data_IF_394673185282
#
_entry.id   IF_394673185282
#
_cell.length_a   1.000
_cell.length_b   1.000
_cell.length_c   1.000
_cell.angle_alpha   90.00
_cell.angle_beta   90.00
_cell.angle_gamma   90.00
#
_symmetry.space_group_name_H-M   'P 1'
#
loop_
_entity.id
_entity.type
_entity.pdbx_description
1 polymer ?
#
# COMPACT_ATOMS: atom_id res chain seq x y z
N UNK A 1 -18.28 8.93 41.47
CA UNK A 1 -17.59 8.04 40.46
C UNK A 1 -17.52 6.94 40.65
N UNK A 2 -18.87 5.78 39.87
CA UNK A 2 -18.51 4.12 39.53
C UNK A 2 -16.98 4.03 38.92
N UNK A 3 -16.04 3.25 39.47
CA UNK A 3 -14.80 2.74 38.76
C UNK A 3 -15.39 2.34 37.66
N UNK A 4 -14.68 2.66 36.62
CA UNK A 4 -14.82 2.11 34.83
C UNK A 4 -13.80 1.36 34.93
N UNK A 5 -14.51 0.28 35.11
CA UNK A 5 -13.65 -1.37 34.38
C UNK A 5 -14.25 -1.77 33.54
N UNK A 6 -13.04 -1.20 32.83
CA UNK A 6 -13.13 -1.94 31.23
C UNK A 6 -12.85 -3.60 31.58
N UNK A 7 -13.40 -4.00 30.28
CA UNK A 7 -13.55 -5.36 30.04
C UNK A 7 -12.39 -5.84 29.27
N UNK A 8 -11.46 -7.13 29.46
CA UNK A 8 -10.50 -7.38 28.49
C UNK A 8 -11.03 -7.38 27.50
N UNK A 9 -12.25 -7.59 26.94
CA UNK A 9 -13.14 -7.37 25.68
C UNK A 9 -12.76 -6.11 24.93
N UNK A 10 -13.48 -4.91 25.97
CA UNK A 10 -13.15 -3.81 25.36
C UNK A 10 -11.30 -3.20 24.97
N UNK A 11 -10.68 -3.71 26.33
CA UNK A 11 -9.52 -3.69 25.89
C UNK A 11 -8.80 -3.74 24.61
N UNK A 12 -9.24 -5.50 24.25
CA UNK A 12 -8.86 -5.63 22.83
C UNK A 12 -9.06 -5.20 21.76
N UNK A 13 -10.06 -4.60 21.86
CA UNK A 13 -11.46 -4.09 20.78
C UNK A 13 -10.48 -2.98 20.56
N UNK A 14 -10.31 -1.98 21.66
CA UNK A 14 -9.51 -0.70 21.72
C UNK A 14 -8.29 -0.58 20.93
N UNK A 15 -6.92 -1.47 21.37
CA UNK A 15 -6.10 -1.90 20.59
C UNK A 15 -6.08 -2.78 19.15
N UNK A 16 -6.99 -2.73 18.78
CA UNK A 16 -7.26 -3.13 17.37
C UNK A 16 -8.08 -2.36 16.55
N UNK A 17 -8.75 -1.34 17.21
CA UNK A 17 -8.78 -0.07 16.51
C UNK A 17 -8.07 1.02 16.68
N UNK A 18 -6.79 1.11 17.58
CA UNK A 18 -6.22 2.63 17.36
C UNK A 18 -4.52 1.52 16.33
N UNK A 19 -4.58 0.45 16.45
CA UNK A 19 -3.64 0.10 15.60
C UNK A 19 -4.30 -0.31 13.76
N UNK A 20 -5.58 -0.37 13.73
CA UNK A 20 -5.85 -0.26 12.74
C UNK A 20 -6.25 0.94 12.36
N UNK A 21 -6.47 1.86 12.78
CA UNK A 21 -6.14 3.66 12.55
C UNK A 21 -4.73 3.94 12.37
N UNK A 22 -3.71 3.37 13.03
CA UNK A 22 -2.47 3.98 12.87
C UNK A 22 -2.26 3.45 11.12
N UNK A 23 -2.25 1.94 10.69
CA UNK A 23 -2.50 0.84 9.81
C UNK A 23 -3.19 1.74 8.85
N UNK A 24 -3.98 2.69 8.49
CA UNK A 24 -4.68 3.41 7.60
C UNK A 24 -4.20 4.23 7.49
N UNK A 25 -3.80 4.76 8.26
CA UNK A 25 -2.88 6.29 8.01
C UNK A 25 -1.73 6.02 7.32
N UNK A 26 -1.06 4.83 7.80
CA UNK A 26 0.06 4.24 7.06
C UNK A 26 0.26 3.76 5.70
N UNK A 27 -1.15 3.42 5.49
CA UNK A 27 -1.88 2.78 4.33
C UNK A 27 -1.91 3.90 2.83
N UNK A 28 -2.04 4.86 3.60
CA UNK A 28 -2.35 6.16 2.88
C UNK A 28 -1.54 6.71 2.10
N UNK A 29 -0.10 6.40 2.11
CA UNK A 29 1.20 6.30 1.34
C UNK A 29 1.06 5.73 0.14
N UNK A 30 1.17 4.65 0.07
CA UNK A 30 1.28 3.68 -1.01
C UNK A 30 -0.38 3.77 -1.84
N UNK A 31 -0.80 4.13 -1.34
CA UNK A 31 -2.55 4.83 -2.02
C UNK A 31 -2.59 5.99 -2.41
N UNK A 32 -1.45 6.55 -1.90
CA UNK A 32 -1.73 8.26 -2.71
C UNK A 32 -0.27 7.72 -3.85
N UNK A 33 0.33 7.00 -3.86
CA UNK A 33 1.52 6.82 -4.99
C UNK A 33 0.97 6.13 -6.19
N UNK A 34 -0.06 5.70 -5.55
CA UNK A 34 -1.37 4.01 -6.31
C UNK A 34 -1.62 5.38 -6.98
N UNK A 35 -2.55 6.28 -6.90
CA UNK A 35 -3.50 7.54 -7.48
C UNK A 35 -2.59 8.10 -8.43
N UNK A 36 -1.28 8.55 -8.25
CA UNK A 36 -0.12 9.09 -8.78
C UNK A 36 0.25 8.52 -9.91
N UNK A 37 0.27 7.28 -9.82
CA UNK A 37 1.07 6.34 -11.02
C UNK A 37 0.28 5.53 -11.90
N UNK A 38 -1.30 5.83 -11.46
CA UNK A 38 -2.08 5.29 -12.12
C UNK A 38 -2.11 3.72 -11.75
N UNK A 39 -1.95 3.52 -10.61
CA UNK A 39 -1.40 2.15 -10.26
C UNK A 39 -2.66 1.92 -9.06
N UNK A 40 -3.97 2.27 -9.02
CA UNK A 40 -4.64 2.23 -7.85
C UNK A 40 -4.68 1.22 -7.40
N UNK A 41 -4.83 0.10 -8.11
CA UNK A 41 -5.54 -1.71 -7.51
C UNK A 41 -4.40 -1.75 -6.25
N UNK A 42 -2.67 -1.31 -6.93
CA UNK A 42 -2.03 -1.87 -5.96
C UNK A 42 -1.81 -0.45 -4.78
N UNK A 43 -2.16 0.70 -5.09
CA UNK A 43 -2.15 1.41 -3.89
C UNK A 43 -3.58 1.22 -2.38
N UNK A 44 -5.13 0.84 -3.26
CA UNK A 44 -5.90 0.08 -2.48
C UNK A 44 -5.30 -0.87 -1.71
N UNK A 45 -4.72 -2.51 -2.38
CA UNK A 45 -4.26 -3.45 -1.71
C UNK A 45 -3.56 -3.12 -0.91
N UNK A 46 -3.08 -2.01 -0.53
CA UNK A 46 -1.32 -1.32 0.23
C UNK A 46 -2.32 -0.91 1.49
N UNK A 47 -3.23 0.06 1.10
CA UNK A 47 -4.50 0.22 2.12
C UNK A 47 -4.63 -0.80 3.30
N UNK A 48 -5.43 -1.82 2.21
CA UNK A 48 -6.41 -2.79 3.07
C UNK A 48 -5.64 -3.95 3.75
N UNK A 49 -4.28 -4.31 3.78
CA UNK A 49 -2.97 -5.03 4.12
C UNK A 49 -2.59 -4.00 5.68
N UNK A 50 -2.12 -2.77 5.23
CA UNK A 50 -1.55 -1.99 6.15
C UNK A 50 -2.39 -2.06 7.36
N UNK A 51 -4.20 -1.46 7.41
CA UNK A 51 -5.24 -1.56 7.69
C UNK A 51 -5.49 -2.84 8.56
N UNK A 52 -5.76 -3.39 8.04
CA UNK A 52 -5.88 -5.23 8.43
C UNK A 52 -4.81 -5.84 9.43
N UNK A 53 -3.88 -5.83 8.52
CA UNK A 53 -2.53 -6.39 9.11
C UNK A 53 -2.17 -4.93 10.52
N UNK A 54 -2.43 -4.20 10.46
CA UNK A 54 -1.91 -3.06 11.48
C UNK A 54 -3.15 -3.99 12.76
N UNK A 55 -4.70 -3.67 12.30
CA UNK A 55 -5.79 -4.49 13.79
C UNK A 55 -5.38 -5.55 14.20
N UNK A 56 -4.58 -6.49 13.34
CA UNK A 56 -4.33 -7.68 13.79
C UNK A 56 -2.57 -7.72 14.43
N UNK A 57 -1.90 -7.66 13.53
CA UNK A 57 -0.62 -7.38 14.06
C UNK A 57 0.00 -6.68 14.85
N UNK A 58 -0.63 -5.31 14.79
CA UNK A 58 0.27 -3.69 14.90
C UNK A 58 0.95 -3.61 14.28
N UNK A 59 1.73 -2.15 14.59
CA UNK A 59 2.91 -1.92 13.61
C UNK A 59 3.89 -2.59 13.07
N UNK A 60 4.31 -3.85 13.23
CA UNK A 60 5.05 -4.90 12.75
C UNK A 60 4.48 -5.16 11.46
N UNK A 61 3.37 -5.37 10.82
CA UNK A 61 2.58 -5.68 10.16
C UNK A 61 2.60 -4.71 9.24
N UNK A 62 2.14 -3.18 9.56
CA UNK A 62 2.01 -1.88 8.93
C UNK A 62 3.03 -1.30 7.97
N UNK A 63 4.09 -1.10 9.02
CA UNK A 63 5.18 -0.68 8.55
C UNK A 63 5.63 -1.56 7.38
N UNK A 64 6.13 -2.69 7.69
CA UNK A 64 6.48 -3.06 6.30
C UNK A 64 6.05 -3.27 5.14
N UNK A 65 4.50 -3.39 5.36
CA UNK A 65 3.35 -3.43 4.33
C UNK A 65 3.16 -2.18 3.50
N UNK A 66 3.27 -1.21 4.00
CA UNK A 66 3.43 0.21 3.79
C UNK A 66 4.66 0.37 3.00
N UNK A 67 5.74 0.26 3.25
CA UNK A 67 6.76 -0.04 2.56
C UNK A 67 6.94 -0.64 1.13
N UNK A 68 6.73 -2.13 1.34
CA UNK A 68 6.24 -3.16 0.28
C UNK A 68 5.53 -2.60 -1.05
N UNK A 69 4.23 -2.43 -0.67
CA UNK A 69 3.11 -1.71 -1.26
C UNK A 69 3.75 -0.37 -2.02
N UNK A 70 4.19 0.66 -1.48
CA UNK A 70 4.98 1.61 -1.74
C UNK A 70 5.67 1.16 -2.99
N UNK A 71 6.56 0.47 -2.78
CA UNK A 71 7.85 0.40 -3.51
C UNK A 71 7.14 -0.31 -5.06
N UNK A 72 6.60 -1.62 -4.57
CA UNK A 72 5.58 -1.98 -5.99
C UNK A 72 4.91 -1.49 -6.59
N UNK A 73 4.36 -0.23 -5.97
CA UNK A 73 3.58 0.84 -6.95
C UNK A 73 3.98 1.64 -7.80
N UNK A 74 5.71 2.30 -7.33
CA UNK A 74 6.59 3.01 -7.95
C UNK A 74 7.42 1.67 -8.94
N UNK A 75 7.58 0.68 -8.58
CA UNK A 75 7.98 -0.01 -9.66
C UNK A 75 7.33 -0.70 -10.95
N UNK A 76 6.04 -0.89 -10.66
CA UNK A 76 4.99 -1.26 -11.71
C UNK A 76 4.86 0.36 -12.80
N UNK A 77 4.94 1.56 -11.99
CA UNK A 77 4.82 2.43 -12.46
C UNK A 77 6.05 2.89 -13.33
N UNK A 78 7.26 2.20 -13.33
CA UNK A 78 8.70 2.42 -13.84
C UNK A 78 8.20 1.53 -15.38
N UNK A 79 8.25 0.34 -15.00
CA UNK A 79 7.83 -0.76 -15.73
C UNK A 79 6.77 -0.13 -17.06
N UNK A 80 5.88 0.37 -16.77
CA UNK A 80 4.96 0.32 -17.99
C UNK A 80 5.55 1.72 -18.88
N UNK A 81 5.94 2.37 -18.17
CA UNK A 81 6.95 4.11 -18.87
C UNK A 81 7.63 3.35 -19.91
N UNK A 82 8.78 2.09 -19.55
CA UNK A 82 9.43 1.33 -20.22
C UNK A 82 9.23 0.54 -21.48
N UNK A 83 8.06 -0.29 -21.43
CA UNK A 83 7.82 -1.00 -22.21
C UNK A 83 6.93 0.42 -23.27
N UNK A 84 6.20 1.49 -23.04
CA UNK A 84 6.13 2.52 -23.94
C UNK A 84 7.08 3.45 -24.62
N UNK A 85 8.33 3.81 -24.04
CA UNK A 85 9.72 4.04 -24.60
C UNK A 85 9.86 2.58 -25.89
N UNK A 86 10.03 1.80 -25.39
CA UNK A 86 10.47 0.79 -26.22
C UNK A 86 9.75 0.38 -27.47
N UNK A 87 8.27 0.52 -27.14
CA UNK A 87 7.45 0.19 -28.63
C UNK A 87 7.56 1.65 -29.40
N UNK A 88 8.13 2.53 -29.15
CA UNK A 88 8.44 4.05 -29.47
C UNK A 88 9.61 4.41 -30.39
N UNK A 89 10.08 3.36 -30.37
CA UNK A 89 11.48 3.22 -31.32
C UNK A 89 11.28 2.57 -32.26
N UNK A 90 11.23 3.55 -33.98
CA UNK A 90 11.29 3.17 -35.00
C UNK A 90 12.02 1.88 -35.36
N UNK A 91 11.24 0.85 -35.92
CA UNK A 91 11.66 -0.68 -37.00
C UNK A 91 11.89 0.72 -38.22
N UNK A 92 13.32 1.20 -38.34
CA UNK A 92 14.05 1.99 -39.18
C UNK A 92 15.14 1.88 -39.68
N UNK A 93 16.04 0.11 -39.67
CA UNK A 93 17.11 -0.20 -40.18
C UNK A 93 17.70 -1.68 -40.23
N UNK A 94 16.38 -1.97 -41.60
CA UNK A 94 16.58 -3.36 -41.81
C UNK A 94 17.09 -3.53 -43.29
N UNK A 95 17.96 -3.22 -44.02
CA UNK A 95 19.21 -3.14 -45.18
C UNK A 95 17.61 -4.34 -46.35
N UNK A 96 17.32 -3.29 -47.00
CA UNK A 96 16.52 -4.61 -47.88
C UNK A 96 17.66 -4.93 -49.25
N UNK A 97 17.52 -6.27 -48.99
CA UNK A 97 19.03 -6.85 -49.85
C UNK A 97 18.71 -6.72 -51.59
#
# INVERSE_FOLDING_TARGET
MEPYQISTREAIVWVMLINAVIGLVLGLIPLLFGYFNKQLKLGVAGIAVATLGGAVLGIFASIPATIIFTWLVARQAKAALAETASAAAPEDDQPVV
#
